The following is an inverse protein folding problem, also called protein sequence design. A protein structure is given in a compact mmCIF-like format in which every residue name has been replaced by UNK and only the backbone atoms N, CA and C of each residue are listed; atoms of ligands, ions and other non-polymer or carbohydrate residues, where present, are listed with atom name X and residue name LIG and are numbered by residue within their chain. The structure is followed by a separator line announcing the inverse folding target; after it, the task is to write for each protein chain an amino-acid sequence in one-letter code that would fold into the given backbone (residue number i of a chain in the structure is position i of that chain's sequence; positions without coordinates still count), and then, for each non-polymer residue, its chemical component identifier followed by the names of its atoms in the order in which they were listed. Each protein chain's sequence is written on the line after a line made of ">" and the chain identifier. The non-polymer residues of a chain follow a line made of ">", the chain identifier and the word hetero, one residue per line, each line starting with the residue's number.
data_IF_971239940629
#
_entry.id   IF_971239940629
#
_cell.length_a   1.000
_cell.length_b   1.000
_cell.length_c   1.000
_cell.angle_alpha   90.00
_cell.angle_beta   90.00
_cell.angle_gamma   90.00
#
_symmetry.space_group_name_H-M   'P 1'
#
loop_
_entity.id
_entity.type
_entity.pdbx_description
1 polymer ?
#
# COMPACT_ATOMS: atom_id res chain seq x y z
N UNK A 1 6.11 3.81 -0.01
CA UNK A 1 5.35 2.18 0.13
C UNK A 1 4.64 2.43 -1.03
N UNK A 2 4.09 1.58 -2.03
CA UNK A 2 3.41 1.67 -3.21
C UNK A 2 2.27 0.30 -2.27
N UNK A 3 0.64 0.34 -1.92
CA UNK A 3 0.17 -0.91 -1.15
C UNK A 3 -1.00 -0.55 -2.16
N UNK A 4 -1.09 -2.13 -3.36
CA UNK A 4 -2.42 -2.43 -3.92
C UNK A 4 -2.76 -3.34 -2.86
N UNK A 5 -4.44 -2.59 -2.98
CA UNK A 5 -5.67 -3.09 -2.07
C UNK A 5 -7.28 -3.12 -3.12
N UNK A 6 -7.62 -3.67 -1.85
CA UNK A 6 -9.20 -3.53 -2.72
C UNK A 6 -10.29 -3.95 -1.52
N UNK A 7 -11.31 -3.16 -1.33
CA UNK A 7 -11.92 -3.21 0.01
C UNK A 7 -12.99 -4.33 0.22
N UNK A 8 -12.47 -5.33 -0.80
CA UNK A 8 -13.49 -6.69 -0.43
C UNK A 8 -11.96 -7.58 -0.48
N UNK A 9 -11.10 -7.91 -0.40
CA UNK A 9 -10.04 -8.52 -0.22
C UNK A 9 -10.15 -8.80 1.10
N UNK A 10 -9.64 -10.33 1.22
CA UNK A 10 -9.83 -11.39 2.10
C UNK A 10 -8.90 -11.11 2.99
N UNK A 11 -7.54 -11.04 2.58
CA UNK A 11 -6.50 -10.17 3.35
C UNK A 11 -6.05 -9.25 3.83
N UNK A 12 -6.61 -8.45 2.48
CA UNK A 12 -6.37 -6.85 2.75
C UNK A 12 -6.77 -6.44 4.43
N UNK A 13 -7.94 -6.71 4.87
CA UNK A 13 -8.52 -6.22 6.43
C UNK A 13 -6.99 -6.68 7.59
N UNK A 14 -5.99 -7.79 7.28
CA UNK A 14 -5.22 -8.18 8.06
C UNK A 14 -3.73 -7.29 7.62
N UNK A 15 -3.54 -6.07 6.16
CA UNK A 15 -2.46 -6.11 5.88
C UNK A 15 -2.67 -4.09 6.47
N UNK A 16 -3.81 -3.83 6.12
CA UNK A 16 -4.12 -2.72 6.46
C UNK A 16 -3.78 -1.72 7.54
N UNK A 17 -4.10 -2.09 8.84
CA UNK A 17 -3.80 -1.87 10.30
C UNK A 17 -2.40 -1.64 10.11
N UNK A 18 -1.66 -2.27 9.62
CA UNK A 18 0.11 -2.46 9.62
C UNK A 18 0.26 -1.03 9.01
N UNK A 19 -0.09 -0.91 7.48
CA UNK A 19 0.00 -0.37 6.44
C UNK A 19 0.21 1.23 7.20
N UNK A 20 -1.37 1.02 7.93
CA UNK A 20 -1.80 2.64 8.67
C UNK A 20 -0.87 2.94 9.51
N UNK A 21 -0.62 2.09 10.60
CA UNK A 21 0.66 2.24 11.63
C UNK A 21 1.65 2.70 11.16
N UNK A 22 2.47 2.67 10.46
CA UNK A 22 3.77 2.48 9.47
C UNK A 22 3.44 3.81 9.15
N UNK A 23 2.33 4.54 8.25
CA UNK A 23 2.22 5.92 7.70
C UNK A 23 2.08 6.73 8.94
N UNK A 24 1.54 6.55 10.07
CA UNK A 24 1.74 7.67 11.22
C UNK A 24 2.87 7.48 11.97
N UNK A 25 3.61 6.56 11.79
CA UNK A 25 4.57 6.23 12.51
C UNK A 25 5.74 7.12 12.08
N UNK A 26 6.00 6.84 10.39
CA UNK A 26 7.05 7.36 9.71
C UNK A 26 7.06 8.28 9.03
N UNK A 27 5.88 8.84 9.17
CA UNK A 27 5.72 9.98 8.46
C UNK A 27 6.25 11.16 8.50
N UNK A 28 6.53 11.68 9.93
CA UNK A 28 7.86 12.69 10.14
C UNK A 28 8.99 12.37 9.39
N UNK A 29 8.83 11.41 9.84
CA UNK A 29 10.76 10.69 8.84
C UNK A 29 10.79 10.65 7.40
N UNK A 30 9.82 11.00 6.67
CA UNK A 30 9.73 11.26 5.09
C UNK A 30 9.09 9.71 4.72
N UNK A 31 8.31 8.85 4.98
CA UNK A 31 7.73 7.75 4.51
C UNK A 31 6.53 8.60 3.66
N UNK A 32 6.56 8.20 2.51
CA UNK A 32 5.42 8.43 2.00
C UNK A 32 4.55 6.94 1.71
N UNK A 33 3.43 6.86 1.41
CA UNK A 33 2.48 5.71 1.33
C UNK A 33 1.28 6.16 0.31
N UNK A 34 1.75 5.45 -0.70
CA UNK A 34 -0.05 5.82 -1.47
C UNK A 34 -0.52 4.25 -1.48
N UNK A 35 -1.55 4.42 -1.32
CA UNK A 35 -2.82 3.12 -1.46
C UNK A 35 -3.39 2.98 -3.47
N UNK A 36 -3.27 2.08 -3.92
CA UNK A 36 -3.71 1.84 -5.44
C UNK A 36 -4.67 0.94 -4.96
N UNK A 37 -6.08 1.15 -4.94
CA UNK A 37 -7.36 0.47 -5.17
C UNK A 37 -7.32 0.29 -6.74
N UNK A 38 -6.97 -1.32 -6.55
CA UNK A 38 -7.44 -2.11 -7.78
C UNK A 38 -8.68 -3.04 -7.47
N UNK A 39 -9.98 -3.07 -8.66
CA UNK A 39 -10.62 -3.80 -7.89
C UNK A 39 -10.22 -5.37 -8.88
N UNK A 40 -10.91 -6.16 -7.53
CA UNK A 40 -10.64 -7.81 -7.96
C UNK A 40 -12.18 -8.02 -8.61
N UNK A 41 -13.29 -7.77 -8.71
CA UNK A 41 -14.24 -7.49 -8.78
C UNK A 41 -15.18 -6.59 -9.07
N UNK A 42 -16.18 -6.65 -10.05
CA UNK A 42 -16.64 -5.49 -10.71
C UNK A 42 -17.82 -4.50 -9.71
N UNK A 43 -17.79 -5.11 -8.47
CA UNK A 43 -18.45 -4.84 -7.16
C UNK A 43 -17.88 -3.68 -6.75
N UNK A 44 -16.73 -3.79 -6.72
CA UNK A 44 -15.61 -2.78 -5.98
C UNK A 44 -14.60 -1.61 -6.57
N UNK A 45 -15.49 -1.41 -8.15
CA UNK A 45 -15.45 -0.32 -8.77
C UNK A 45 -16.04 1.31 -8.08
N UNK A 46 -17.12 1.09 -7.88
CA UNK A 46 -17.47 2.51 -7.49
C UNK A 46 -16.69 3.21 -6.44
N UNK A 47 -16.79 3.92 -6.61
CA UNK A 47 -16.09 5.32 -5.93
C UNK A 47 -16.53 5.75 -3.99
N UNK A 48 -18.14 5.33 -4.34
CA UNK A 48 -18.21 5.79 -3.14
C UNK A 48 -17.98 4.66 -2.27
N UNK A 49 -17.79 3.18 -2.43
CA UNK A 49 -17.94 2.22 -1.30
C UNK A 49 -15.86 1.93 -1.21
N UNK A 50 -15.33 2.68 -2.34
CA UNK A 50 -13.84 2.94 -1.71
C UNK A 50 -13.03 4.06 -0.53
N UNK A 51 -14.40 4.96 -0.87
CA UNK A 51 -14.89 6.30 -0.12
C UNK A 51 -14.96 5.38 1.34
N UNK A 52 -15.76 4.74 1.14
CA UNK A 52 -16.69 4.00 2.43
C UNK A 52 -15.01 3.49 3.24
N UNK A 53 -14.85 2.31 2.25
CA UNK A 53 -13.57 1.81 3.24
C UNK A 53 -12.50 2.71 3.94
N UNK A 54 -11.88 3.53 3.14
CA UNK A 54 -10.91 4.63 3.47
C UNK A 54 -11.32 5.41 4.61
N UNK A 55 -12.73 5.58 5.08
CA UNK A 55 -13.15 6.12 6.32
C UNK A 55 -13.32 5.47 7.12
N UNK A 56 -13.61 3.93 7.05
CA UNK A 56 -13.78 2.86 7.93
C UNK A 56 -12.41 2.22 8.41
N UNK A 57 -11.62 1.92 7.56
CA UNK A 57 -10.35 1.79 8.08
C UNK A 57 -9.13 2.95 8.51
N UNK A 58 -9.90 4.49 8.68
CA UNK A 58 -9.18 5.66 8.98
C UNK A 58 -7.91 5.62 8.24
N UNK A 59 -7.74 5.35 6.87
CA UNK A 59 -6.19 5.48 6.29
C UNK A 59 -5.90 6.95 6.27
N UNK A 60 -4.87 6.91 6.26
CA UNK A 60 -4.24 8.31 6.47
C UNK A 60 -3.48 9.16 4.89
N UNK A 61 -3.19 8.25 4.41
CA UNK A 61 -2.43 8.47 3.29
C UNK A 61 -3.40 8.48 1.89
N UNK A 62 -2.72 8.80 1.11
CA UNK A 62 -3.66 9.31 -0.35
C UNK A 62 -4.26 7.52 -1.02
N UNK A 63 -5.15 7.49 -1.53
CA UNK A 63 -5.65 6.85 -2.30
C UNK A 63 -5.91 6.96 -3.17
N UNK A 64 -5.22 5.93 -4.45
CA UNK A 64 -6.37 6.55 -6.03
C UNK A 64 -6.85 5.44 -6.62
N UNK A 65 -7.43 5.17 -7.46
CA UNK A 65 -7.96 3.70 -7.91
C UNK A 65 -7.79 3.90 -9.18
N UNK A 66 -7.84 2.28 -9.58
CA UNK A 66 -6.98 1.46 -10.63
C UNK A 66 -8.13 1.28 -11.48
N UNK A 67 -9.25 1.03 -11.88
CA UNK A 67 -10.50 0.50 -12.27
C UNK A 67 -10.27 0.02 -13.38
N UNK A 68 -9.30 0.22 -14.27
CA UNK A 68 -9.14 -0.01 -15.46
C UNK A 68 -7.30 -0.84 -15.22
N UNK A 69 -6.70 -0.89 -14.13
CA UNK A 69 -5.79 -1.91 -14.16
C UNK A 69 -4.40 -1.24 -14.94
N UNK A 70 -4.34 -0.10 -15.06
CA UNK A 70 -3.48 0.36 -15.46
C UNK A 70 -2.27 0.80 -14.47
N UNK A 71 -2.18 1.00 -13.31
CA UNK A 71 -1.10 1.15 -12.36
C UNK A 71 -0.56 -0.74 -12.05
N UNK A 72 -1.71 -1.35 -11.96
CA UNK A 72 -1.56 -2.74 -11.69
C UNK A 72 -0.70 -3.22 -12.63
N UNK A 73 -0.55 -3.02 -13.71
CA UNK A 73 -0.11 -3.80 -14.97
C UNK A 73 1.07 -3.23 -15.29
N UNK A 74 1.64 -1.20 -15.13
CA UNK A 74 2.91 -1.18 -15.26
C UNK A 74 3.16 -1.80 -14.45
N UNK A 75 3.25 -2.15 -13.11
CA UNK A 75 4.19 -2.62 -11.88
C UNK A 75 4.36 -4.11 -12.28
N UNK A 76 3.40 -5.03 -13.23
CA UNK A 76 3.61 -6.25 -13.74
C UNK A 76 3.10 -7.21 -12.08
N UNK A 77 1.62 -6.53 -11.43
CA UNK A 77 1.47 -6.82 -10.16
C UNK A 77 0.32 -8.46 -10.64
N UNK A 78 0.44 -8.92 -9.61
CA UNK A 78 -0.28 -10.19 -9.77
C UNK A 78 -1.05 -10.89 -8.18
N UNK A 79 -0.95 -9.93 -7.54
CA UNK A 79 -1.34 -10.20 -5.76
C UNK A 79 -2.51 -8.95 -4.68
N UNK A 80 -3.21 -9.11 -4.17
CA UNK A 80 -3.86 -8.39 -3.58
C UNK A 80 -3.44 -9.15 -1.90
N UNK A 81 -3.48 -8.32 -0.75
CA UNK A 81 -2.45 -7.21 -0.85
C UNK A 81 -1.21 -7.63 -1.73
N UNK A 82 -0.75 -6.48 -2.18
CA UNK A 82 0.88 -6.27 -2.49
C UNK A 82 1.49 -4.75 -2.11
N UNK A 83 2.86 -5.03 -1.81
CA UNK A 83 3.32 -3.99 -1.39
C UNK A 83 4.61 -3.75 -1.93
N UNK A 84 5.24 -2.59 -2.66
CA UNK A 84 6.27 -2.20 -3.02
C UNK A 84 6.80 -1.19 -2.71
N UNK A 85 7.79 -0.75 -2.11
CA UNK A 85 9.15 -0.45 -2.05
C UNK A 85 10.01 0.39 -2.16
N UNK A 86 9.85 1.69 -2.31
CA UNK A 86 10.88 2.53 -3.45
C UNK A 86 11.85 3.33 -2.28
N UNK A 87 13.08 3.38 -2.40
CA UNK A 87 13.45 4.39 -1.86
C UNK A 87 13.85 5.75 -2.57
N UNK A 88 14.42 6.88 -1.51
CA UNK A 88 14.46 8.27 -2.54
C UNK A 88 15.20 8.74 -3.77
N UNK A 89 15.16 7.53 -3.89
CA UNK A 89 15.47 7.92 -5.22
C UNK A 89 14.61 7.19 -6.50
N UNK A 90 13.75 6.88 -6.39
CA UNK A 90 12.96 6.03 -6.96
C UNK A 90 12.78 4.61 -7.05
N UNK A 91 14.30 3.69 -7.38
CA UNK A 91 14.38 2.53 -7.11
C UNK A 91 13.39 1.57 -6.38
N UNK A 92 12.88 0.22 -7.18
CA UNK A 92 12.62 -0.94 -5.95
C UNK A 92 13.49 -1.36 -5.42
N UNK A 93 12.89 -1.48 -4.22
CA UNK A 93 14.28 -2.23 -3.31
C UNK A 93 12.98 -3.54 -2.69
N UNK A 94 12.21 -3.41 -2.47
CA UNK A 94 11.81 -4.56 -1.76
C UNK A 94 10.28 -5.08 -2.12
N UNK A 95 10.16 -6.35 -2.16
CA UNK A 95 8.19 -6.49 -2.65
C UNK A 95 7.91 -7.62 -1.42
N UNK A 96 6.47 -7.20 -1.05
CA UNK A 96 5.72 -8.07 0.02
C UNK A 96 4.25 -8.49 -1.14
N UNK A 97 4.32 -9.80 -1.49
CA UNK A 97 2.76 -10.12 -1.78
C UNK A 97 1.78 -10.85 -0.32
N UNK A 98 0.96 -10.44 -0.52
CA UNK A 98 -0.25 -11.18 0.03
C UNK A 98 0.15 -11.09 1.99
N UNK A 99 -0.54 -11.08 2.95
CA UNK A 99 -0.03 -10.96 4.52
C UNK A 99 1.25 -11.67 5.00
N UNK A 100 1.63 -10.78 6.47
CA UNK A 100 2.50 -11.52 6.72
C UNK A 100 3.97 -10.58 6.53
N UNK A 101 5.11 -11.02 7.09
CA UNK A 101 6.33 -10.76 6.92
C UNK A 101 6.37 -8.90 7.48
N UNK A 102 5.52 -8.53 8.89
CA UNK A 102 5.54 -7.35 8.83
C UNK A 102 6.80 -6.38 9.26
N UNK A 103 7.01 -7.34 10.43
CA UNK A 103 8.25 -7.30 10.86
C UNK A 103 9.89 -6.91 9.85
N UNK A 104 9.63 -7.61 8.94
CA UNK A 104 11.05 -7.98 7.95
C UNK A 104 10.64 -6.22 6.93
N UNK A 105 8.89 -6.02 6.56
CA UNK A 105 8.84 -4.81 6.03
C UNK A 105 9.22 -3.92 6.56
N UNK A 106 8.65 -3.51 7.93
CA UNK A 106 9.35 -2.40 8.74
C UNK A 106 10.41 -2.19 8.84
N UNK A 107 11.21 -3.23 8.77
CA UNK A 107 12.87 -3.24 8.72
C UNK A 107 13.05 -2.47 7.87
N UNK A 108 12.62 -3.01 6.71
CA UNK A 108 12.89 -2.20 5.12
C UNK A 108 12.56 -0.94 5.09
N UNK A 109 11.50 -0.46 5.60
CA UNK A 109 10.88 1.01 5.74
C UNK A 109 12.35 1.95 6.73
N UNK A 110 12.37 1.36 7.92
CA UNK A 110 13.42 1.50 8.61
C UNK A 110 14.87 2.11 7.67
N UNK A 111 15.52 1.06 6.88
CA UNK A 111 16.42 1.04 6.26
C UNK A 111 16.65 2.00 5.14
N UNK A 112 15.41 2.02 4.40
CA UNK A 112 15.21 3.22 3.17
C UNK A 112 14.98 4.26 3.59
N UNK A 113 14.63 4.81 4.89
CA UNK A 113 14.31 5.89 5.77
C UNK A 113 16.16 6.22 6.18
N UNK A 114 17.19 5.79 6.71
CA UNK A 114 18.40 5.96 7.42
C UNK A 114 19.05 5.97 5.72
N UNK A 115 18.67 5.39 4.67
CA UNK A 115 18.74 5.60 3.64
C UNK A 115 19.26 7.13 2.76
N UNK A 116 17.59 7.55 2.91
CA UNK A 116 17.56 8.93 2.26
C UNK A 116 17.79 9.88 3.62
N UNK A 117 18.51 9.77 4.52
CA UNK A 117 18.82 10.82 5.43
C UNK A 117 20.38 10.89 5.25
N UNK A 118 21.06 10.14 4.59
CA UNK A 118 22.34 9.80 4.66
C UNK A 118 23.17 10.92 3.67
#
# INVERSE_FOLDING_TARGET
>A
LIDFWTWDCINCPHTLPHVRDWAKKYQSEGLVVVGVHTPEYPWEKPLSSVKNAVNKWQLPYHVVTDNNYKIWSAFGNQYWPAHYYFDAKGQLRYTAFGEGNYDKQEAVIQQLLKEARS
#
